data_IF_653582275555
#
_entry.id   IF_653582275555
#
_cell.length_a   1.000
_cell.length_b   1.000
_cell.length_c   1.000
_cell.angle_alpha   90.00
_cell.angle_beta   90.00
_cell.angle_gamma   90.00
#
_symmetry.space_group_name_H-M   'P 1'
#
loop_
_entity.id
_entity.type
_entity.pdbx_description
1 polymer ?
#
# COMPACT_ATOMS: atom_id res chain seq x y z
N UNK A 1 -5.36 12.45 -13.35
CA UNK A 1 -4.04 13.38 -14.08
C UNK A 1 -4.45 14.85 -14.14
N UNK A 2 -5.22 15.18 -14.21
CA UNK A 2 -5.83 16.80 -14.50
C UNK A 2 -5.38 17.43 -13.30
N UNK A 3 -5.35 17.10 -12.01
CA UNK A 3 -5.30 17.77 -10.96
C UNK A 3 -3.53 17.66 -10.68
N UNK A 4 -2.76 16.45 -11.21
CA UNK A 4 -1.47 16.61 -10.89
C UNK A 4 -0.81 17.37 -11.80
N UNK A 5 -1.00 17.37 -13.51
CA UNK A 5 -0.93 17.94 -14.08
C UNK A 5 -1.13 19.44 -14.20
N UNK A 6 -2.14 19.70 -13.44
CA UNK A 6 -2.69 21.51 -13.37
C UNK A 6 -1.56 21.69 -12.06
N UNK A 7 -0.67 21.15 -11.81
CA UNK A 7 -0.19 21.71 -10.55
C UNK A 7 -0.79 21.51 -9.27
N UNK A 8 -2.10 21.23 -9.28
CA UNK A 8 -2.94 21.45 -8.06
C UNK A 8 -2.74 20.67 -6.89
N UNK A 9 -1.75 19.79 -6.86
CA UNK A 9 -1.56 18.69 -6.43
C UNK A 9 -0.21 18.73 -6.17
N UNK A 10 0.50 19.30 -5.58
CA UNK A 10 2.53 19.25 -5.42
C UNK A 10 2.64 18.29 -4.48
N UNK A 11 1.99 17.85 -3.57
CA UNK A 11 1.78 16.94 -2.37
C UNK A 11 2.27 15.57 -2.86
N UNK A 12 2.54 14.34 -2.37
CA UNK A 12 2.68 13.39 -3.09
C UNK A 12 2.07 12.65 -4.30
N UNK A 13 3.17 13.61 -4.61
CA UNK A 13 2.94 13.62 -6.30
C UNK A 13 2.89 12.62 -7.25
N UNK A 14 4.21 11.77 -6.57
CA UNK A 14 4.88 10.94 -6.96
C UNK A 14 3.76 9.42 -6.02
N UNK A 15 3.34 9.95 -5.40
CA UNK A 15 2.40 8.89 -4.41
C UNK A 15 1.73 8.64 -5.89
N UNK A 16 0.79 9.75 -5.73
CA UNK A 16 -0.27 9.93 -6.91
C UNK A 16 -0.15 8.72 -8.09
N UNK A 17 0.77 9.54 -8.61
CA UNK A 17 1.88 8.77 -9.79
C UNK A 17 1.58 7.33 -9.57
N UNK A 18 2.39 6.73 -9.01
CA UNK A 18 2.74 5.59 -8.55
C UNK A 18 1.31 4.55 -8.21
N UNK A 19 0.48 5.19 -7.72
CA UNK A 19 -1.15 4.92 -7.49
C UNK A 19 -1.74 4.82 -8.81
N UNK A 20 -1.92 5.87 -9.63
CA UNK A 20 -2.00 5.82 -10.94
C UNK A 20 -1.74 4.79 -12.11
N UNK A 21 -0.27 3.83 -11.81
CA UNK A 21 0.68 3.78 -12.30
C UNK A 21 0.39 1.92 -12.29
N UNK A 22 -0.21 1.84 -10.97
CA UNK A 22 -0.69 0.38 -10.77
C UNK A 22 -2.05 0.53 -10.69
N UNK A 23 -2.66 1.08 -11.70
CA UNK A 23 -4.06 1.41 -12.04
C UNK A 23 -5.03 1.22 -10.54
N UNK A 24 -4.56 2.12 -9.29
CA UNK A 24 -5.31 2.31 -8.38
C UNK A 24 -6.39 3.61 -8.09
N UNK A 25 -5.95 4.57 -8.94
CA UNK A 25 -6.57 5.26 -8.77
C UNK A 25 -6.73 5.62 -9.96
N UNK A 26 -8.64 6.02 -10.72
CA UNK A 26 -9.41 6.37 -12.04
C UNK A 26 -8.32 7.91 -11.95
N UNK A 27 -8.07 8.13 -13.48
CA UNK A 27 -8.55 9.67 -13.95
C UNK A 27 -9.56 10.17 -14.21
N UNK A 28 -9.45 11.06 -13.29
CA UNK A 28 -11.04 11.95 -12.74
C UNK A 28 -11.94 12.46 -13.45
N UNK A 29 -11.29 12.27 -15.34
CA UNK A 29 -12.44 12.25 -16.11
C UNK A 29 -13.16 11.29 -16.97
N UNK A 30 -12.58 9.66 -16.36
CA UNK A 30 -13.72 8.48 -16.78
C UNK A 30 -13.83 8.13 -15.39
N UNK A 31 -15.45 8.26 -15.61
CA UNK A 31 -16.35 7.09 -15.15
C UNK A 31 -15.67 6.03 -13.77
N UNK A 32 -16.54 5.88 -13.19
CA UNK A 32 -16.34 4.64 -12.04
C UNK A 32 -16.75 3.03 -13.25
N UNK A 33 -16.95 3.34 -14.72
CA UNK A 33 -16.95 2.69 -15.66
C UNK A 33 -15.60 2.35 -16.13
N UNK A 34 -14.31 2.98 -16.02
CA UNK A 34 -13.28 2.86 -17.28
C UNK A 34 -12.99 1.39 -17.35
N UNK A 35 -12.75 1.16 -18.60
CA UNK A 35 -12.86 -0.80 -19.13
C UNK A 35 -11.24 -1.35 -18.51
N UNK A 36 -10.54 -0.28 -18.07
CA UNK A 36 -9.27 -0.75 -17.88
C UNK A 36 -9.21 -0.83 -16.00
N UNK A 37 -10.16 -0.07 -15.58
CA UNK A 37 -9.81 -0.32 -13.70
C UNK A 37 -10.93 -1.72 -13.56
N UNK A 38 -11.94 -2.05 -14.92
CA UNK A 38 -12.93 -3.30 -14.57
C UNK A 38 -12.07 -4.41 -14.83
N UNK A 39 -11.20 -4.24 -15.91
CA UNK A 39 -10.08 -5.40 -16.59
C UNK A 39 -9.26 -5.77 -14.82
N UNK A 40 -8.37 -4.64 -14.34
CA UNK A 40 -7.37 -4.16 -13.32
C UNK A 40 -8.74 -5.27 -12.13
N UNK A 41 -9.59 -4.75 -11.55
CA UNK A 41 -10.56 -5.88 -10.59
C UNK A 41 -10.82 -7.22 -11.17
N UNK A 42 -10.88 -7.29 -12.09
CA UNK A 42 -11.72 -8.53 -12.86
C UNK A 42 -9.94 -9.54 -13.04
N UNK A 43 -8.80 -8.62 -12.99
CA UNK A 43 -7.49 -9.41 -12.68
C UNK A 43 -7.42 -10.15 -11.60
N UNK A 44 -7.33 -9.18 -10.82
CA UNK A 44 -7.51 -9.51 -8.96
C UNK A 44 -8.62 -10.86 -8.67
N UNK A 45 -9.86 -10.03 -9.27
CA UNK A 45 -11.30 -11.18 -8.69
C UNK A 45 -10.21 -12.62 -9.36
N UNK A 46 -10.32 -12.81 -10.42
CA UNK A 46 -10.18 -14.02 -11.21
C UNK A 46 -8.37 -14.43 -10.94
N UNK A 47 -7.26 -13.82 -10.48
CA UNK A 47 -6.30 -14.67 -10.28
C UNK A 47 -5.65 -14.78 -8.82
N UNK A 48 -6.86 -13.62 -7.99
CA UNK A 48 -6.89 -13.66 -6.36
C UNK A 48 -7.19 -14.64 -5.25
N UNK A 49 -8.58 -15.55 -6.29
CA UNK A 49 -8.83 -16.29 -5.07
C UNK A 49 -7.97 -18.07 -5.12
N UNK A 50 -7.38 -18.00 -6.38
CA UNK A 50 -6.88 -19.16 -6.32
C UNK A 50 -5.47 -19.81 -5.37
N UNK A 51 -4.68 -18.49 -5.03
CA UNK A 51 -3.87 -18.70 -4.00
C UNK A 51 -4.23 -18.73 -2.62
N UNK A 52 -5.41 -18.06 -2.30
CA UNK A 52 -5.96 -18.03 -1.45
C UNK A 52 -6.99 -19.53 -0.68
N UNK A 53 -7.70 -19.56 -1.41
CA UNK A 53 -7.86 -21.23 -1.58
C UNK A 53 -6.81 -22.32 -1.43
N UNK A 54 -5.29 -22.14 -2.05
CA UNK A 54 -4.89 -23.15 -1.39
C UNK A 54 -4.09 -22.69 0.25
N UNK A 55 -4.03 -21.58 0.44
CA UNK A 55 -3.80 -21.17 1.35
C UNK A 55 -4.47 -21.87 2.92
N UNK A 56 -5.53 -21.87 2.48
CA UNK A 56 -7.27 -22.44 3.40
C UNK A 56 -7.31 -23.96 3.13
N UNK A 57 -6.61 -24.44 2.05
CA UNK A 57 -6.62 -25.75 2.14
C UNK A 57 -5.47 -26.17 2.93
N UNK A 58 -3.74 -25.46 2.76
CA UNK A 58 -2.97 -25.96 3.64
C UNK A 58 -3.24 -26.04 4.87
N UNK A 59 -3.81 -24.29 5.44
CA UNK A 59 -3.81 -24.66 6.76
C UNK A 59 -5.13 -25.37 7.60
N UNK A 60 -6.08 -26.24 6.39
CA UNK A 60 -6.83 -26.75 7.03
C UNK A 60 -5.61 -28.61 6.89
N UNK A 61 -5.24 -29.10 5.85
CA UNK A 61 -4.17 -29.70 6.03
C UNK A 61 -3.52 -30.05 7.07
N UNK A 62 -2.73 -28.79 8.03
CA UNK A 62 -1.64 -28.88 8.79
C UNK A 62 -2.60 -28.69 9.91
N UNK A 63 -3.43 -27.84 10.31
CA UNK A 63 -4.53 -28.52 11.42
C UNK A 63 -4.74 -29.95 11.75
N UNK A 64 -4.77 -30.50 10.92
CA UNK A 64 -5.63 -32.01 10.18
C UNK A 64 -4.27 -32.72 11.21
N UNK A 65 -3.04 -32.68 10.94
CA UNK A 65 -2.00 -33.09 11.30
C UNK A 65 -1.03 -32.50 12.49
N UNK A 66 -1.78 -31.51 13.14
CA UNK A 66 -1.68 -30.70 14.75
C UNK A 66 -0.25 -30.77 14.81
N UNK A 67 0.81 -29.93 13.31
CA UNK A 67 1.18 -29.43 13.20
C UNK A 67 1.74 -28.18 13.68
N UNK A 68 1.36 -27.42 14.78
CA UNK A 68 1.39 -26.40 15.51
C UNK A 68 1.76 -24.94 14.77
N UNK A 69 3.10 -25.62 14.74
CA UNK A 69 4.36 -23.99 14.05
C UNK A 69 3.76 -23.95 12.39
N UNK A 70 3.58 -24.49 11.67
CA UNK A 70 2.93 -24.01 10.82
C UNK A 70 1.42 -23.72 10.42
N UNK A 71 0.92 -24.27 11.65
CA UNK A 71 -0.31 -23.68 11.76
C UNK A 71 -0.38 -22.26 12.01
N UNK A 72 0.66 -21.63 12.86
CA UNK A 72 0.92 -20.73 13.14
C UNK A 72 1.26 -19.38 11.57
N UNK A 73 1.90 -19.97 11.32
CA UNK A 73 2.64 -19.31 10.12
C UNK A 73 1.57 -19.32 8.92
N UNK A 74 0.97 -20.39 9.09
CA UNK A 74 -0.09 -20.24 7.96
C UNK A 74 -1.07 -19.18 8.04
N UNK A 75 -1.72 -19.36 9.50
CA UNK A 75 -2.51 -18.22 10.05
C UNK A 75 -1.76 -16.64 9.88
N UNK A 76 -0.72 -16.66 10.09
CA UNK A 76 0.35 -15.19 9.43
C UNK A 76 -0.05 -14.54 8.17
N UNK A 77 0.20 -15.97 6.99
CA UNK A 77 0.15 -15.28 5.67
C UNK A 77 -1.48 -15.05 5.38
N UNK A 78 -2.12 -16.00 5.71
CA UNK A 78 -3.27 -15.41 5.51
C UNK A 78 -4.53 -14.15 5.97
N UNK A 79 -3.87 -13.97 7.12
CA UNK A 79 -4.48 -12.90 7.69
C UNK A 79 -3.34 -11.54 7.15
N UNK A 80 -2.20 -11.24 6.64
CA UNK A 80 -1.67 -10.40 6.24
C UNK A 80 -2.26 -10.06 4.72
N UNK A 81 -2.24 -11.43 3.87
CA UNK A 81 -2.96 -11.31 2.61
C UNK A 81 -4.53 -10.63 2.63
N UNK A 82 -4.98 -10.67 3.68
CA UNK A 82 -6.88 -10.63 3.93
C UNK A 82 -6.45 -9.46 4.50
N UNK A 83 -5.62 -8.45 4.80
CA UNK A 83 -4.83 -7.12 5.41
C UNK A 83 -4.59 -6.45 4.29
N UNK A 84 -3.98 -6.88 3.09
CA UNK A 84 -3.64 -6.42 2.08
C UNK A 84 -4.52 -6.07 0.88
N UNK A 85 -5.36 -7.31 0.93
CA UNK A 85 -6.73 -6.97 0.07
C UNK A 85 -7.94 -6.12 0.62
N UNK A 86 -8.04 -6.06 1.70
CA UNK A 86 -8.85 -5.54 2.31
C UNK A 86 -8.42 -3.87 2.61
N UNK A 87 -7.21 -3.16 2.91
CA UNK A 87 -6.89 -2.32 2.77
C UNK A 87 -6.87 -1.94 1.20
N UNK A 88 -6.56 -2.35 0.06
CA UNK A 88 -6.40 -2.30 -1.04
C UNK A 88 -8.30 -1.70 -1.37
N UNK A 89 -8.81 -2.91 -1.40
CA UNK A 89 -10.29 -2.70 -1.43
C UNK A 89 -11.03 -1.55 -1.11
N UNK A 90 -11.08 -1.47 0.42
CA UNK A 90 -11.10 -0.07 1.06
C UNK A 90 -10.51 1.51 0.80
N UNK A 91 -8.82 1.46 0.28
CA UNK A 91 -9.00 2.73 -0.97
C UNK A 91 -9.14 2.66 -1.73
N UNK A 92 -9.45 1.83 -2.36
CA UNK A 92 -10.18 2.23 -3.85
C UNK A 92 -12.09 2.52 -3.86
N UNK A 93 -12.47 2.21 -2.38
CA UNK A 93 -14.08 2.60 -1.98
C UNK A 93 -13.97 3.94 -1.33
N UNK A 94 -12.85 4.01 -1.16
CA UNK A 94 -12.73 5.64 -0.47
C UNK A 94 -11.76 6.31 -1.32
N UNK A 95 -11.62 5.91 -2.22
CA UNK A 95 -10.44 7.16 -3.01
C UNK A 95 -11.17 8.38 -3.62
N UNK A 96 -12.18 8.58 -3.13
CA UNK A 96 -13.14 9.83 -3.42
C UNK A 96 -12.62 10.66 -2.46
N UNK A 97 -12.94 10.30 -1.44
CA UNK A 97 -12.75 11.18 0.05
C UNK A 97 -11.07 11.30 0.33
N UNK A 98 -10.62 10.15 -0.07
CA UNK A 98 -8.94 10.44 -0.16
C UNK A 98 -8.53 11.66 -1.00
N UNK A 99 -9.21 11.82 -1.97
CA UNK A 99 -8.80 13.08 -2.93
C UNK A 99 -9.27 14.27 -2.59
N UNK A 100 -10.23 14.72 -2.53
CA UNK A 100 -11.22 15.63 -1.84
C UNK A 100 -10.64 16.00 -0.23
N UNK A 101 -9.66 15.06 0.16
CA UNK A 101 -9.05 15.67 1.58
C UNK A 101 -7.50 16.28 1.47
N UNK A 102 -6.93 15.52 -0.11
CA UNK A 102 -5.63 15.92 -0.32
C UNK A 102 -6.31 17.29 -0.86
N UNK A 103 -6.97 17.44 -1.61
CA UNK A 103 -7.55 19.15 -2.30
C UNK A 103 -7.67 19.98 -0.94
N UNK A 104 -7.98 19.66 -0.06
CA UNK A 104 -8.25 20.35 0.93
C UNK A 104 -7.02 20.91 1.64
N UNK A 105 -6.22 19.85 1.79
CA UNK A 105 -4.55 19.98 2.14
C UNK A 105 -3.70 20.68 1.54
N UNK A 106 -4.45 20.87 0.27
CA UNK A 106 -3.92 21.36 -0.60
C UNK A 106 -3.81 22.88 -1.09
N UNK A 107 -5.15 23.40 -0.60
CA UNK A 107 -6.00 24.85 -0.62
C UNK A 107 -4.94 26.07 0.07
N UNK A 108 -4.06 26.82 -0.87
CA UNK A 108 -3.19 28.00 -0.07
C UNK A 108 -4.39 29.88 0.02
N UNK A 109 -5.64 29.17 0.04
CA UNK A 109 -6.23 30.63 0.12
C UNK A 109 -5.96 31.64 1.24
N UNK A 110 -5.45 30.81 2.18
CA UNK A 110 -4.29 31.97 3.21
C UNK A 110 -2.87 32.39 3.06
N UNK A 111 -1.83 31.64 2.31
CA UNK A 111 -1.07 31.81 1.58
C UNK A 111 -0.05 30.29 2.41
N UNK A 112 0.92 30.17 1.78
CA UNK A 112 1.47 28.95 1.99
C UNK A 112 2.58 28.90 3.25
N UNK A 113 2.16 27.99 4.04
CA UNK A 113 3.13 26.87 5.02
C UNK A 113 4.58 27.31 5.08
N UNK A 114 4.93 28.16 5.85
CA UNK A 114 6.86 27.66 5.81
C UNK A 114 6.99 26.02 5.93
N UNK A 115 8.33 25.79 5.02
CA UNK A 115 9.05 24.94 4.93
C UNK A 115 8.12 23.55 4.53
N UNK A 116 6.80 24.00 3.59
CA UNK A 116 6.23 23.50 2.57
C UNK A 116 6.53 22.66 1.73
N UNK A 117 7.87 23.42 0.89
CA UNK A 117 7.98 22.44 -0.39
C UNK A 117 9.32 21.86 0.01
N UNK A 118 10.12 22.03 0.85
CA UNK A 118 10.84 21.42 1.48
C UNK A 118 10.41 19.67 2.26
N UNK A 119 9.60 19.88 2.69
CA UNK A 119 8.79 18.64 3.00
C UNK A 119 8.26 17.76 2.08
N UNK A 120 7.47 18.48 1.05
CA UNK A 120 6.82 18.07 0.09
C UNK A 120 8.05 17.12 -0.93
N UNK A 121 8.93 17.89 -1.11
CA UNK A 121 9.90 17.03 -1.74
C UNK A 121 10.55 15.50 -1.23
N UNK A 122 11.01 16.22 0.23
CA UNK A 122 11.38 14.75 1.50
C UNK A 122 10.27 13.40 1.15
N UNK A 123 8.85 13.71 1.17
CA UNK A 123 7.71 13.02 1.04
C UNK A 123 7.66 12.25 -0.35
N UNK A 124 8.08 13.04 -1.59
CA UNK A 124 7.87 12.37 -2.57
C UNK A 124 9.26 11.59 -2.89
N UNK A 125 10.15 11.83 -2.23
CA UNK A 125 11.14 11.10 -2.45
C UNK A 125 11.33 10.01 -1.25
N UNK A 126 10.80 10.01 -0.47
CA UNK A 126 10.57 8.73 0.37
C UNK A 126 9.59 8.09 -0.19
N UNK A 127 8.38 8.36 -0.92
CA UNK A 127 7.87 7.69 -1.52
C UNK A 127 8.25 6.54 -2.73
N UNK A 128 9.39 7.20 -3.40
CA UNK A 128 9.81 6.35 -4.84
C UNK A 128 10.55 5.60 -3.76
N UNK A 129 11.12 5.86 -2.64
CA UNK A 129 12.52 4.85 -2.47
C UNK A 129 11.94 3.96 -1.80
N UNK A 130 10.75 3.97 -1.04
CA UNK A 130 9.44 2.83 -0.48
C UNK A 130 9.02 1.98 -0.79
N UNK A 131 8.38 2.43 -1.96
CA UNK A 131 7.78 1.73 -3.37
C UNK A 131 9.07 0.76 -4.23
N UNK A 132 10.04 1.50 -4.46
CA UNK A 132 11.12 0.34 -4.71
C UNK A 132 12.03 -0.80 -3.92
N UNK A 133 12.40 -0.06 -2.73
CA UNK A 133 12.24 -0.88 -1.55
C UNK A 133 11.58 -2.31 -1.19
N UNK A 134 10.66 -1.93 -0.99
CA UNK A 134 9.28 -2.82 -1.08
C UNK A 134 9.15 -4.03 -2.44
N UNK A 135 9.41 -3.46 -3.53
CA UNK A 135 9.50 -4.73 -4.65
C UNK A 135 11.13 -5.01 -4.35
N UNK A 136 12.01 -5.04 -4.44
CA UNK A 136 13.52 -5.36 -3.94
C UNK A 136 13.24 -6.54 -3.02
N UNK A 137 12.77 -6.03 -1.61
CA UNK A 137 12.05 -6.87 -0.90
C UNK A 137 11.38 -8.07 -1.19
N UNK A 138 10.65 -8.07 -1.82
CA UNK A 138 9.33 -9.45 -2.13
C UNK A 138 10.44 -9.89 -3.21
N UNK A 139 11.44 -9.28 -4.20
CA UNK A 139 12.24 -10.41 -5.49
C UNK A 139 13.09 -10.96 -4.29
N UNK A 140 13.59 -10.35 -3.19
CA UNK A 140 14.32 -11.13 -2.39
C UNK A 140 14.15 -12.11 -1.72
N UNK A 141 13.05 -11.93 -0.93
CA UNK A 141 11.71 -12.82 -0.44
C UNK A 141 11.75 -14.09 -1.36
N UNK A 142 10.97 -13.66 -2.59
CA UNK A 142 11.04 -14.97 -3.45
C UNK A 142 12.02 -15.72 -3.98
N UNK A 143 13.32 -14.95 -4.14
CA UNK A 143 14.65 -15.80 -4.63
C UNK A 143 14.81 -16.66 -3.16
N UNK A 144 14.78 -16.40 -2.21
CA UNK A 144 15.29 -17.30 -0.63
C UNK A 144 14.03 -18.41 -0.30
N UNK A 145 13.26 -17.89 -0.93
CA UNK A 145 11.45 -19.29 -0.95
C UNK A 145 12.02 -20.14 -2.08
N UNK A 146 12.18 -19.24 -3.05
CA UNK A 146 12.87 -20.44 -4.24
C UNK A 146 14.80 -21.66 -3.91
N UNK A 147 15.74 -20.88 -3.28
CA UNK A 147 16.39 -21.19 -2.40
C UNK A 147 16.16 -22.21 -1.64
N UNK A 148 15.70 -22.08 -1.38
CA UNK A 148 15.04 -23.07 0.14
C UNK A 148 13.93 -24.38 0.09
N UNK A 149 13.83 -24.10 -1.56
CA UNK A 149 13.00 -25.28 -2.05
C UNK A 149 13.50 -26.50 -1.44
N UNK A 150 15.18 -26.47 -1.67
CA UNK A 150 16.04 -27.55 -1.44
C UNK A 150 15.04 -28.56 -0.71
N UNK A 151 14.59 -27.98 0.65
CA UNK A 151 14.41 -29.00 1.90
C UNK A 151 12.70 -29.12 1.81
N UNK A 152 12.03 -28.94 0.62
CA UNK A 152 11.08 -29.67 0.80
C UNK A 152 11.28 -30.69 -0.70
N UNK A 153 12.15 -30.68 -1.03
CA UNK A 153 12.69 -31.91 -2.04
C UNK A 153 13.14 -33.50 -0.92
N UNK A 154 13.88 -32.81 0.43
CA UNK A 154 14.64 -33.33 1.26
C UNK A 154 13.68 -34.32 2.22
N UNK A 155 12.44 -33.46 2.56
CA UNK A 155 11.11 -34.44 3.22
C UNK A 155 10.72 -35.74 2.06
N UNK A 156 11.12 -36.87 2.14
CA UNK A 156 10.15 -37.91 1.53
C UNK A 156 8.90 -37.51 0.73
N UNK A 157 9.71 -37.04 -0.85
CA UNK A 157 8.36 -36.65 -1.93
C UNK A 157 7.97 -38.10 -2.48
N UNK A 158 7.68 -38.73 -1.52
CA UNK A 158 6.63 -39.78 -1.92
C UNK A 158 5.17 -40.11 -1.82
N UNK A 159 4.80 -38.88 -1.60
CA UNK A 159 2.98 -38.96 -1.18
C UNK A 159 2.54 -37.26 -2.35
N UNK A 160 1.58 -38.07 -3.35
CA UNK A 160 0.49 -37.29 -4.10
C UNK A 160 -0.49 -36.68 -3.12
N UNK A 161 0.28 -36.05 -2.41
CA UNK A 161 -0.48 -34.87 -1.15
C UNK A 161 -0.74 -33.68 -1.91
N UNK A 162 -1.01 -33.45 -2.78
CA UNK A 162 -1.40 -32.17 -3.72
C UNK A 162 -0.56 -30.91 -2.78
N UNK A 163 0.49 -30.71 -2.32
CA UNK A 163 1.06 -29.69 -1.80
C UNK A 163 2.13 -28.91 -3.10
N UNK A 164 1.85 -27.99 -3.17
CA UNK A 164 2.69 -27.12 -4.25
C UNK A 164 4.29 -25.98 -3.39
N UNK A 165 5.39 -27.37 -3.80
CA UNK A 165 6.65 -26.10 -3.15
C UNK A 165 6.94 -25.64 -3.52
N UNK A 166 7.63 -24.12 -2.86
CA UNK A 166 8.70 -22.95 -2.96
C UNK A 166 7.40 -21.94 -4.49
N UNK A 167 6.28 -22.08 -3.92
CA UNK A 167 5.64 -20.60 -3.80
C UNK A 167 6.05 -20.06 -2.79
N UNK A 168 5.61 -18.22 -2.58
CA UNK A 168 6.09 -17.60 -1.39
C UNK A 168 5.52 -18.02 -0.49
N UNK A 169 4.14 -18.88 -0.64
CA UNK A 169 3.45 -19.13 0.23
C UNK A 169 3.23 -20.57 0.37
N UNK A 170 2.72 -21.39 1.35
CA UNK A 170 2.43 -22.79 1.69
C UNK A 170 1.22 -22.75 1.33
N UNK A 171 0.88 -23.41 0.14
CA UNK A 171 -0.43 -23.82 -0.47
C UNK A 171 -0.33 -25.32 -0.92
N UNK A 172 -1.92 -25.82 -0.70
CA UNK A 172 -2.22 -27.56 -0.30
C UNK A 172 -3.46 -26.98 -1.31
N UNK A 173 -3.81 -28.30 -2.19
CA UNK A 173 -5.06 -28.46 -2.93
C UNK A 173 -5.37 -30.04 -2.60
N UNK A 174 -6.73 -30.38 -3.19
CA UNK A 174 -6.97 -31.61 -2.82
C UNK A 174 -7.00 -32.28 -4.21
N UNK A 175 -6.08 -31.46 -5.39
CA UNK A 175 -6.16 -32.24 -6.48
C UNK A 175 -4.45 -32.56 -6.98
N UNK A 176 -3.93 -33.47 -7.54
CA UNK A 176 -2.73 -33.89 -7.76
C UNK A 176 -3.03 -32.73 -8.72
N UNK A 177 -1.79 -31.61 -8.66
CA UNK A 177 -1.15 -30.88 -9.28
C UNK A 177 0.11 -30.80 -10.36
N UNK A 178 0.18 -32.53 -10.77
CA UNK A 178 1.61 -32.44 -11.44
C UNK A 178 1.63 -32.28 -12.97
N UNK A 179 0.17 -31.61 -12.86
CA UNK A 179 0.39 -30.54 -14.26
C UNK A 179 1.37 -29.56 -14.18
N UNK A 180 2.80 -29.66 -14.91
CA UNK A 180 3.61 -29.18 -15.03
C UNK A 180 3.14 -27.31 -15.69
N UNK A 181 2.38 -27.02 -16.26
CA UNK A 181 2.20 -25.60 -16.99
C UNK A 181 0.54 -25.35 -15.83
N UNK A 182 0.44 -25.61 -15.05
CA UNK A 182 -0.62 -25.39 -14.08
C UNK A 182 0.04 -24.97 -12.83
N UNK A 183 1.09 -25.57 -12.57
CA UNK A 183 2.26 -25.43 -11.15
C UNK A 183 3.06 -24.01 -11.67
N UNK A 184 3.06 -23.75 -12.85
CA UNK A 184 4.23 -22.68 -13.51
C UNK A 184 3.08 -21.31 -13.64
N UNK A 185 1.44 -21.62 -14.04
CA UNK A 185 0.91 -20.60 -14.18
C UNK A 185 0.27 -19.88 -12.91
N UNK A 186 0.33 -20.93 -11.95
CA UNK A 186 -0.13 -20.72 -10.17
C UNK A 186 0.99 -20.03 -9.39
N UNK A 187 2.61 -20.05 -9.80
CA UNK A 187 3.67 -19.25 -9.07
C UNK A 187 3.43 -17.90 -9.71
N UNK A 188 3.44 -17.77 -11.34
CA UNK A 188 3.68 -16.77 -11.79
C UNK A 188 2.58 -15.68 -11.36
N UNK A 189 1.43 -16.19 -11.31
CA UNK A 189 -0.42 -15.65 -10.61
C UNK A 189 0.00 -15.12 -9.21
N UNK A 190 0.86 -16.02 -8.23
CA UNK A 190 0.97 -15.49 -6.77
C UNK A 190 2.43 -14.12 -7.36
N UNK A 191 3.66 -14.59 -7.74
CA UNK A 191 4.32 -13.84 -8.13
C UNK A 191 4.03 -12.52 -8.87
N UNK A 192 2.94 -12.21 -9.56
CA UNK A 192 2.30 -10.92 -9.84
C UNK A 192 1.49 -10.43 -9.04
N UNK A 193 0.99 -11.14 -8.20
CA UNK A 193 0.17 -10.91 -6.96
C UNK A 193 1.06 -9.87 -6.50
N UNK A 194 2.03 -10.73 -5.70
CA UNK A 194 2.75 -9.89 -4.18
C UNK A 194 3.32 -8.49 -5.06
N UNK A 195 4.04 -8.76 -6.53
CA UNK A 195 5.01 -7.73 -7.26
C UNK A 195 4.15 -6.51 -7.40
N UNK A 196 2.75 -6.44 -7.13
CA UNK A 196 1.67 -5.72 -7.62
C UNK A 196 0.93 -5.05 -6.40
N UNK A 197 0.75 -6.30 -5.41
CA UNK A 197 -0.02 -5.45 -4.23
C UNK A 197 1.19 -5.05 -3.00
N UNK A 198 2.23 -5.21 -2.73
CA UNK A 198 2.79 -5.11 -1.57
C UNK A 198 3.48 -3.82 -1.86
N UNK A 199 4.22 -3.58 -2.92
CA UNK A 199 4.49 -1.91 -3.62
C UNK A 199 3.21 -1.06 -2.81
N UNK A 200 2.08 -1.19 -3.30
CA UNK A 200 0.84 -0.72 -3.17
C UNK A 200 0.49 -0.62 -1.45
N UNK A 201 0.39 -1.71 -1.17
CA UNK A 201 0.26 -1.52 0.52
C UNK A 201 1.35 -0.70 1.22
N UNK A 202 2.70 -1.01 0.88
CA UNK A 202 3.87 0.09 1.41
C UNK A 202 3.78 1.48 1.06
N UNK A 203 2.40 2.16 0.26
CA UNK A 203 2.72 3.49 -0.44
C UNK A 203 1.62 3.54 0.89
N UNK A 204 0.50 3.17 1.57
CA UNK A 204 -0.21 3.61 2.16
C UNK A 204 0.28 4.35 3.51
N UNK A 205 1.08 4.18 4.31
CA UNK A 205 1.28 4.16 5.33
C UNK A 205 2.43 5.68 5.51
N UNK A 206 2.87 5.75 4.01
CA UNK A 206 3.12 7.20 3.40
C UNK A 206 2.18 8.29 2.98
N UNK A 207 1.32 7.78 2.76
CA UNK A 207 0.02 8.36 2.64
C UNK A 207 -0.67 8.87 3.85
N UNK A 208 -0.64 8.37 4.89
CA UNK A 208 -1.11 8.73 6.27
C UNK A 208 -0.46 9.52 6.90
N UNK A 209 0.88 9.28 6.86
CA UNK A 209 2.28 10.04 7.86
C UNK A 209 2.33 11.58 6.68
N UNK A 210 2.40 11.06 4.97
CA UNK A 210 2.20 12.29 4.68
C UNK A 210 1.20 13.68 5.07
N UNK A 211 -0.21 12.58 5.09
CA UNK A 211 -1.50 13.78 5.24
C UNK A 211 -1.31 14.35 6.58
N UNK A 212 -0.77 13.33 7.67
CA UNK A 212 -0.54 14.17 9.18
C UNK A 212 0.51 15.38 9.39
N UNK A 213 1.57 15.02 8.72
CA UNK A 213 2.32 16.16 8.27
C UNK A 213 1.95 17.36 7.56
N UNK A 214 1.61 17.57 6.92
CA UNK A 214 0.74 18.66 6.09
C UNK A 214 -0.18 18.67 7.42
N UNK A 215 -1.45 18.26 7.92
CA UNK A 215 -1.71 18.86 8.93
C UNK A 215 -1.55 19.49 10.28
N UNK A 216 -0.27 18.87 10.40
CA UNK A 216 0.22 19.58 11.35
C UNK A 216 1.30 20.75 10.86
N UNK A 217 1.83 20.90 9.69
CA UNK A 217 2.33 22.61 9.21
C UNK A 217 1.09 23.15 8.79
N UNK A 218 -0.35 22.68 8.67
CA UNK A 218 -0.92 23.90 8.55
C UNK A 218 -1.51 24.58 10.45
N UNK A 219 -1.90 23.86 10.83
CA UNK A 219 -1.74 23.74 12.31
C UNK A 219 -0.61 24.82 12.55
N UNK A 220 0.19 24.49 12.06
CA UNK A 220 1.43 25.51 12.99
C UNK A 220 1.27 27.01 11.67
N UNK A 221 0.85 26.89 10.80
CA UNK A 221 0.76 28.39 10.13
C UNK A 221 -0.32 29.29 10.44
N UNK A 222 -1.53 29.03 11.12
CA UNK A 222 -2.61 29.17 11.53
C UNK A 222 -1.97 29.80 12.29
N UNK A 223 -1.64 29.41 13.68
CA UNK A 223 -0.71 29.75 14.52
C UNK A 223 0.14 31.18 14.41
N UNK A 224 0.84 30.71 13.54
CA UNK A 224 1.66 32.08 13.43
C UNK A 224 0.92 33.20 12.81
N UNK A 225 -0.51 32.55 11.67
CA UNK A 225 -1.04 34.09 11.54
C UNK A 225 -1.59 34.59 12.37
N UNK A 226 -2.21 33.92 13.46
CA UNK A 226 -3.02 34.51 14.77
C UNK A 226 -2.32 35.36 15.35
N UNK A 227 -1.09 34.69 15.63
CA UNK A 227 0.28 35.88 16.21
C UNK A 227 0.44 37.21 15.93
N UNK A 228 0.86 36.94 14.87
CA UNK A 228 0.90 38.10 13.47
C UNK A 228 -0.56 39.18 13.91
N UNK A 229 -1.97 38.76 13.55
CA UNK A 229 -3.02 39.33 13.57
C UNK A 229 -2.91 40.21 15.27
N UNK A 230 -2.50 39.37 16.47
CA UNK A 230 -2.79 40.10 17.20
C UNK A 230 -1.87 40.75 17.70
N UNK A 231 -0.40 40.62 17.49
CA UNK A 231 0.67 41.98 17.20
C UNK A 231 0.16 43.47 16.52
N UNK A 232 -0.43 42.92 15.19
CA UNK A 232 -0.97 44.27 14.74
C UNK A 232 -2.26 44.71 15.12
N UNK A 233 -2.93 44.00 16.11
CA UNK A 233 -3.96 44.34 16.29
C UNK A 233 -3.73 45.46 17.82
N UNK A 234 -3.12 44.97 18.23
CA UNK A 234 -1.90 45.68 19.48
C UNK A 234 -0.83 46.76 19.26
N UNK A 235 -0.47 47.49 18.16
CA UNK A 235 0.42 48.35 17.88
C UNK A 235 0.70 49.37 19.84
N UNK A 236 -0.70 49.66 20.25
CA UNK A 236 -0.76 50.60 21.32
C UNK A 236 -0.73 50.34 23.03
N UNK A 237 -1.10 48.74 22.57
CA UNK A 237 -0.87 47.72 23.94
C UNK A 237 0.49 47.58 24.18
N UNK A 238 1.11 47.05 24.02
CA UNK A 238 2.02 46.97 24.21
C UNK A 238 3.09 48.07 24.81
N UNK A 239 3.27 49.16 24.59
CA UNK A 239 4.05 50.19 24.98
C UNK A 239 3.86 50.47 26.75
N UNK A 240 2.33 49.18 27.19
CA UNK A 240 2.24 49.65 28.80
C UNK A 240 2.44 48.42 29.73
N UNK A 241 2.62 47.15 28.63
CA UNK A 241 3.16 45.87 29.56
C UNK A 241 4.57 45.88 29.65
N UNK A 242 5.62 46.21 28.92
CA UNK A 242 6.97 46.11 29.39
C UNK A 242 7.95 47.31 30.18
N UNK A 243 7.08 48.08 30.86
CA UNK A 243 7.30 49.09 32.16
C UNK A 243 7.12 48.39 33.47
N UNK A 244 6.56 47.33 33.36
CA UNK A 244 6.08 46.27 34.22
C UNK A 244 6.38 44.84 34.67
N UNK A 245 7.50 44.26 33.80
CA UNK A 245 8.17 42.81 33.77
C UNK A 245 9.67 42.70 33.82
#
# INVERSE_FOLDING_TARGET
MDLVREGKITILKNLAELMYANKILPERKKDADDPEIMKFLRTILILGPFPIIGMFGYLYKVTKDHLLLEQLESLSCILEILVIISTIVIGLAKKRHGIEFLELLSDYTYGKPPMYEKTCEILNKLTILVYYAAKIMVIIYTIFMYVNQTFCTGRDIRRDDGYVCGTTAPLWYPIDLNFAPLIIFLRLSILTGILIYYPVFALLPILICGSVHLMVLRIRHLRMMLQKVTVCLEPNMIRKNYLYA
#
